data_IF_382150813162
#
_entry.id   IF_382150813162
#
_cell.length_a   1.000
_cell.length_b   1.000
_cell.length_c   1.000
_cell.angle_alpha   90.00
_cell.angle_beta   90.00
_cell.angle_gamma   90.00
#
_symmetry.space_group_name_H-M   'P 1'
#
loop_
_entity.id
_entity.type
_entity.pdbx_description
1 polymer ?
#
# COMPACT_ATOMS: atom_id res chain seq x y z
N UNK A 1 76.79 9.06 24.84
CA UNK A 1 76.47 8.85 26.16
C UNK A 1 75.49 10.06 26.38
N UNK A 2 74.30 9.15 26.47
CA UNK A 2 73.26 8.81 27.55
C UNK A 2 72.93 10.09 28.22
N UNK A 3 71.98 9.77 29.18
CA UNK A 3 70.54 9.12 29.21
C UNK A 3 69.96 10.33 30.43
N UNK A 4 68.75 10.05 29.48
CA UNK A 4 67.02 10.69 30.49
C UNK A 4 67.26 10.95 32.11
N UNK A 5 66.80 12.55 32.48
CA UNK A 5 66.25 12.31 33.93
C UNK A 5 65.20 11.40 33.80
N UNK A 6 65.26 10.50 35.54
CA UNK A 6 64.80 9.80 36.44
C UNK A 6 63.56 11.26 37.23
N UNK A 7 61.97 10.60 37.34
CA UNK A 7 61.07 10.46 38.49
C UNK A 7 60.96 11.53 40.03
N UNK A 8 60.49 11.79 40.34
CA UNK A 8 59.36 12.16 41.77
C UNK A 8 58.98 13.35 41.55
N UNK A 9 57.77 13.18 41.86
CA UNK A 9 56.49 13.18 42.61
C UNK A 9 56.65 13.74 43.49
N UNK A 10 55.39 14.91 44.00
CA UNK A 10 55.02 14.94 45.22
C UNK A 10 53.63 16.03 44.61
N UNK A 11 52.47 14.99 46.08
CA UNK A 11 51.28 15.16 45.43
C UNK A 11 50.50 16.55 46.15
N UNK A 12 49.49 16.77 45.51
CA UNK A 12 48.68 17.12 46.69
C UNK A 12 47.11 16.81 46.13
N UNK A 13 46.78 16.22 47.38
CA UNK A 13 45.21 15.75 47.34
C UNK A 13 43.76 17.25 47.65
N UNK A 14 43.08 17.45 47.19
CA UNK A 14 41.65 17.70 47.41
C UNK A 14 40.63 16.73 46.87
N UNK A 15 39.26 16.72 47.31
CA UNK A 15 38.45 15.70 47.43
C UNK A 15 37.34 15.58 46.37
N UNK A 16 37.17 15.03 45.68
CA UNK A 16 35.56 15.07 44.71
C UNK A 16 34.69 13.72 45.78
N UNK A 17 33.81 14.47 45.30
CA UNK A 17 32.79 14.02 46.61
C UNK A 17 31.76 12.42 45.83
N UNK A 18 31.94 11.70 46.70
CA UNK A 18 30.80 10.05 46.80
C UNK A 18 29.51 10.68 46.66
N UNK A 19 28.55 10.32 45.47
CA UNK A 19 26.94 10.62 45.23
C UNK A 19 26.49 9.54 44.41
N UNK A 20 26.53 7.93 44.69
CA UNK A 20 26.14 6.75 44.16
C UNK A 20 24.67 7.32 43.54
N UNK A 21 24.76 6.12 42.86
CA UNK A 21 23.09 5.57 42.19
C UNK A 21 22.65 6.11 40.75
N UNK A 22 22.61 5.40 39.75
CA UNK A 22 21.87 4.14 39.45
C UNK A 22 20.87 4.84 37.91
N UNK A 23 20.53 3.79 37.16
CA UNK A 23 19.41 4.06 36.49
C UNK A 23 20.13 4.39 34.99
N UNK A 24 20.07 3.45 33.58
CA UNK A 24 19.78 2.48 33.10
C UNK A 24 18.79 2.88 32.45
N UNK A 25 18.91 2.82 30.97
CA UNK A 25 17.18 2.78 30.32
C UNK A 25 16.60 3.70 29.70
N UNK A 26 16.75 4.47 28.45
CA UNK A 26 15.73 4.11 27.39
C UNK A 26 14.79 5.88 26.97
N UNK A 27 15.82 6.68 26.19
CA UNK A 27 14.83 7.60 26.01
C UNK A 27 14.07 7.41 25.22
N UNK A 28 12.24 6.81 25.63
CA UNK A 28 11.00 6.61 24.90
C UNK A 28 10.95 8.35 24.41
N UNK A 29 11.01 8.31 22.88
CA UNK A 29 10.81 9.49 21.94
C UNK A 29 8.88 9.17 22.27
N UNK A 30 8.53 9.33 23.07
CA UNK A 30 7.01 9.89 23.17
C UNK A 30 6.78 11.12 22.02
N UNK A 31 6.19 10.59 20.88
CA UNK A 31 5.76 10.81 19.73
C UNK A 31 4.68 10.85 19.87
N UNK A 32 4.57 12.58 19.54
CA UNK A 32 2.76 12.83 20.07
C UNK A 32 1.52 11.97 18.91
N UNK A 33 0.93 11.35 19.14
CA UNK A 33 -0.71 10.97 18.49
C UNK A 33 -0.80 12.30 18.32
N UNK A 34 -1.68 12.89 16.45
CA UNK A 34 -2.56 13.81 16.45
C UNK A 34 -3.51 13.90 17.31
N UNK A 35 -3.84 14.36 18.46
CA UNK A 35 -5.18 14.62 18.92
C UNK A 35 -6.08 15.69 18.03
N UNK A 36 -7.02 15.04 17.62
CA UNK A 36 -8.10 15.74 16.63
C UNK A 36 -9.09 16.31 18.03
N UNK A 37 -9.23 17.21 17.82
CA UNK A 37 -10.23 17.79 18.77
C UNK A 37 -11.92 18.21 18.22
N UNK A 38 -12.60 17.69 18.45
CA UNK A 38 -13.89 17.77 18.62
C UNK A 38 -13.98 19.10 18.24
N UNK A 39 -14.90 19.86 17.36
CA UNK A 39 -15.52 21.48 17.14
C UNK A 39 -16.75 21.27 16.26
N UNK A 40 -17.67 20.99 16.43
CA UNK A 40 -19.18 22.09 16.06
C UNK A 40 -19.93 21.38 14.71
N UNK A 41 -20.33 20.51 15.00
CA UNK A 41 -22.54 20.50 14.08
C UNK A 41 -22.44 22.05 14.18
N UNK A 42 -22.92 22.59 13.21
CA UNK A 42 -23.79 23.66 12.54
C UNK A 42 -24.63 23.37 11.56
N UNK A 43 -26.25 23.29 11.80
CA UNK A 43 -27.19 23.11 10.89
C UNK A 43 -27.52 23.74 9.57
N UNK A 44 -27.55 23.39 8.69
CA UNK A 44 -27.62 23.91 7.58
C UNK A 44 -28.67 23.94 6.40
N UNK A 45 -29.99 24.42 6.83
CA UNK A 45 -31.29 23.75 5.53
C UNK A 45 -31.43 23.20 4.02
N UNK A 46 -32.53 22.08 3.94
CA UNK A 46 -33.01 21.81 2.38
C UNK A 46 -32.65 22.69 1.14
N UNK A 47 -32.48 22.47 0.18
CA UNK A 47 -33.50 22.80 -0.80
C UNK A 47 -33.97 21.96 -1.86
N UNK A 48 -35.24 22.00 -1.60
CA UNK A 48 -36.11 20.98 -2.52
C UNK A 48 -35.46 21.00 -4.19
N UNK A 49 -35.20 20.55 -4.92
CA UNK A 49 -36.11 20.57 -6.58
C UNK A 49 -36.55 19.32 -7.46
N UNK A 50 -37.46 19.55 -7.67
CA UNK A 50 -38.59 18.65 -8.09
C UNK A 50 -37.88 18.51 -9.73
N UNK A 51 -37.55 17.93 -10.24
CA UNK A 51 -37.76 17.26 -12.18
C UNK A 51 -37.85 16.44 -12.07
N UNK A 52 -39.19 15.72 -12.81
CA UNK A 52 -39.79 14.85 -13.69
C UNK A 52 -39.39 14.66 -14.76
N UNK A 53 -38.74 13.63 -15.25
CA UNK A 53 -38.97 12.90 -16.55
C UNK A 53 -39.52 11.60 -16.66
N UNK A 54 -40.83 11.73 -17.08
CA UNK A 54 -41.27 10.63 -18.32
C UNK A 54 -40.22 9.63 -18.19
N UNK A 55 -41.40 8.58 -17.97
CA UNK A 55 -41.26 6.51 -19.13
C UNK A 55 -41.81 7.01 -20.01
N UNK A 56 -41.02 6.49 -21.26
CA UNK A 56 -41.85 5.58 -21.72
C UNK A 56 -41.29 4.13 -21.83
N UNK A 57 -42.33 2.88 -21.82
CA UNK A 57 -42.33 1.48 -22.35
C UNK A 57 -42.28 1.18 -23.64
N UNK A 58 -42.48 0.69 -24.16
CA UNK A 58 -42.32 -0.20 -25.73
C UNK A 58 -41.61 -0.44 -26.36
N UNK A 59 -40.52 -1.70 -26.63
CA UNK A 59 -40.86 -2.49 -27.85
C UNK A 59 -40.46 -3.50 -27.41
N UNK A 60 -41.80 -4.68 -28.25
CA UNK A 60 -41.88 -6.18 -28.44
C UNK A 60 -41.53 -6.15 -29.91
N UNK A 61 -41.17 -7.58 -30.30
CA UNK A 61 -41.20 -8.18 -31.03
C UNK A 61 -39.71 -7.90 -31.77
N UNK A 62 -38.42 -9.19 -32.64
CA UNK A 62 -38.68 -9.88 -33.68
C UNK A 62 -37.99 -11.05 -33.63
N UNK A 63 -39.07 -12.21 -33.55
CA UNK A 63 -38.54 -13.29 -34.52
C UNK A 63 -37.33 -13.27 -35.95
N UNK A 64 -36.39 -13.86 -35.59
CA UNK A 64 -36.16 -14.78 -36.73
C UNK A 64 -34.48 -15.68 -36.41
N UNK A 65 -34.75 -16.65 -36.35
CA UNK A 65 -33.71 -17.99 -36.42
C UNK A 65 -33.31 -18.79 -37.61
N UNK A 66 -32.42 -18.74 -38.19
CA UNK A 66 -31.93 -19.39 -39.22
C UNK A 66 -31.42 -20.88 -38.65
N UNK A 67 -32.04 -22.07 -38.75
CA UNK A 67 -31.32 -23.17 -38.61
C UNK A 67 -30.68 -23.41 -39.82
N UNK A 68 -29.11 -23.80 -39.28
CA UNK A 68 -28.43 -24.84 -40.32
C UNK A 68 -27.57 -25.88 -39.48
N UNK A 69 -28.26 -26.56 -40.53
CA UNK A 69 -27.68 -28.13 -40.88
C UNK A 69 -26.91 -28.16 -41.40
N UNK A 70 -25.53 -28.69 -40.66
CA UNK A 70 -24.13 -29.39 -41.19
C UNK A 70 -23.79 -30.27 -40.36
N UNK A 71 -24.50 -31.63 -40.68
CA UNK A 71 -23.37 -32.95 -39.97
C UNK A 71 -22.01 -32.83 -40.91
N UNK A 72 -21.21 -32.73 -40.42
CA UNK A 72 -19.64 -33.20 -41.25
C UNK A 72 -18.62 -33.79 -39.71
N UNK A 73 -18.52 -35.14 -39.80
CA UNK A 73 -17.35 -35.80 -39.62
C UNK A 73 -15.78 -35.33 -39.53
N UNK A 74 -15.07 -35.02 -38.71
CA UNK A 74 -13.61 -34.23 -38.83
C UNK A 74 -13.02 -35.05 -37.64
N UNK A 75 -12.36 -36.45 -37.68
CA UNK A 75 -11.30 -37.13 -36.58
C UNK A 75 -9.99 -36.26 -36.65
N UNK A 76 -9.81 -35.76 -34.88
CA UNK A 76 -8.27 -35.77 -34.83
C UNK A 76 -7.47 -34.52 -34.14
N UNK A 77 -6.53 -34.08 -33.75
CA UNK A 77 -6.50 -34.88 -32.21
C UNK A 77 -6.30 -33.70 -31.24
N UNK A 78 -5.86 -34.22 -29.77
CA UNK A 78 -5.98 -33.21 -28.35
C UNK A 78 -4.55 -32.44 -28.64
N UNK A 79 -5.09 -31.34 -28.15
CA UNK A 79 -3.99 -30.63 -27.89
C UNK A 79 -4.48 -29.67 -26.63
N UNK A 80 -4.14 -29.90 -25.50
CA UNK A 80 -4.71 -29.38 -24.11
C UNK A 80 -3.72 -27.88 -23.83
N UNK A 81 -4.32 -27.02 -24.13
CA UNK A 81 -4.43 -25.49 -23.65
C UNK A 81 -5.34 -25.28 -23.19
N UNK A 82 -5.67 -25.34 -21.97
CA UNK A 82 -6.02 -24.38 -21.16
C UNK A 82 -5.85 -22.72 -21.32
N UNK A 83 -6.11 -22.42 -22.08
CA UNK A 83 -6.12 -20.91 -22.29
C UNK A 83 -6.97 -20.32 -21.67
N UNK A 84 -7.08 -19.88 -20.58
CA UNK A 84 -7.91 -19.59 -19.52
C UNK A 84 -7.76 -17.57 -20.24
N UNK A 85 -8.43 -17.81 -21.43
CA UNK A 85 -9.26 -16.40 -21.25
C UNK A 85 -9.41 -15.59 -19.63
N UNK A 86 -9.02 -14.79 -19.27
CA UNK A 86 -9.22 -14.08 -17.81
C UNK A 86 -10.24 -13.17 -18.07
N UNK A 87 -11.66 -13.28 -18.27
CA UNK A 87 -12.06 -11.98 -18.19
C UNK A 87 -11.65 -10.95 -17.17
N UNK A 88 -11.30 -9.64 -17.68
CA UNK A 88 -10.36 -8.94 -17.12
C UNK A 88 -10.95 -7.91 -16.30
N UNK A 89 -12.21 -7.84 -15.71
CA UNK A 89 -12.92 -7.17 -15.07
C UNK A 89 -12.73 -7.21 -13.52
N UNK A 90 -12.81 -7.91 -12.19
CA UNK A 90 -12.42 -8.93 -11.14
C UNK A 90 -11.10 -9.06 -10.92
N UNK A 91 -10.79 -9.87 -11.60
CA UNK A 91 -9.44 -11.05 -10.93
C UNK A 91 -8.41 -10.14 -11.15
N UNK A 92 -8.09 -8.95 -11.73
CA UNK A 92 -6.81 -8.06 -12.14
C UNK A 92 -6.55 -7.84 -10.64
N UNK A 93 -7.74 -7.22 -9.99
CA UNK A 93 -7.92 -6.21 -8.54
C UNK A 93 -7.46 -6.57 -7.30
N UNK A 94 -7.65 -8.10 -7.59
CA UNK A 94 -6.86 -9.54 -6.23
C UNK A 94 -5.77 -10.39 -6.91
N UNK A 95 -4.86 -10.23 -6.54
CA UNK A 95 -3.39 -11.11 -6.98
C UNK A 95 -3.04 -11.79 -5.41
N UNK A 96 -2.57 -12.88 -5.52
CA UNK A 96 -1.46 -13.16 -4.46
C UNK A 96 0.14 -13.18 -4.73
N UNK A 97 0.32 -13.09 -3.38
CA UNK A 97 2.20 -13.08 -3.16
C UNK A 97 2.67 -14.34 -2.57
N UNK A 98 3.44 -15.62 -3.22
CA UNK A 98 3.65 -16.81 -3.37
C UNK A 98 4.73 -16.82 -2.07
N UNK A 99 4.57 -17.94 -1.11
CA UNK A 99 5.87 -18.08 -0.18
C UNK A 99 7.21 -18.23 -0.89
N UNK A 100 6.82 -18.69 -1.81
CA UNK A 100 8.42 -18.95 -2.96
C UNK A 100 8.65 -17.50 -2.74
N UNK A 101 8.31 -16.81 -3.26
CA UNK A 101 8.71 -14.92 -3.54
C UNK A 101 9.36 -14.40 -2.55
N UNK A 102 8.36 -15.32 -1.29
CA UNK A 102 8.84 -14.39 0.19
C UNK A 102 10.30 -15.35 0.16
N UNK A 103 10.44 -16.55 0.03
CA UNK A 103 11.22 -17.22 0.93
C UNK A 103 13.17 -17.18 -0.10
N UNK A 104 12.23 -16.62 -1.48
CA UNK A 104 13.61 -16.25 -2.13
C UNK A 104 13.85 -15.17 -2.69
N UNK A 105 13.15 -13.91 -1.76
CA UNK A 105 13.73 -12.75 -1.70
C UNK A 105 14.37 -12.63 -0.29
N UNK A 106 13.41 -12.52 0.51
CA UNK A 106 14.01 -12.28 2.29
C UNK A 106 14.12 -13.57 2.89
N UNK A 107 14.34 -14.53 2.26
CA UNK A 107 14.82 -15.44 2.94
C UNK A 107 14.38 -16.25 4.32
N UNK A 108 12.84 -16.10 4.34
CA UNK A 108 12.05 -16.77 5.45
C UNK A 108 10.54 -16.89 4.68
N UNK A 109 9.86 -17.67 5.66
CA UNK A 109 8.37 -18.01 5.03
C UNK A 109 7.18 -17.24 5.04
N UNK A 110 7.18 -15.99 5.47
CA UNK A 110 6.16 -14.69 5.52
C UNK A 110 6.99 -13.49 6.09
N UNK A 111 5.66 -12.73 5.49
CA UNK A 111 5.68 -10.80 5.53
C UNK A 111 5.40 -10.65 6.84
N UNK A 112 4.26 -11.39 7.54
CA UNK A 112 3.41 -10.94 8.55
C UNK A 112 4.09 -11.43 10.13
N UNK A 113 5.47 -11.05 9.89
CA UNK A 113 6.02 -11.16 11.13
C UNK A 113 5.42 -10.11 11.93
N UNK A 114 4.93 -10.27 13.67
CA UNK A 114 4.29 -9.46 14.71
C UNK A 114 4.69 -8.46 14.76
N UNK A 115 6.01 -7.72 14.85
CA UNK A 115 6.72 -6.84 15.42
C UNK A 115 7.36 -6.08 15.04
N UNK A 116 7.40 -5.17 13.41
CA UNK A 116 7.50 -4.16 13.35
C UNK A 116 6.39 -3.77 11.81
N UNK A 117 5.41 -3.02 11.74
CA UNK A 117 4.76 -2.51 10.74
C UNK A 117 6.44 -2.00 9.49
N UNK A 118 6.99 -1.26 10.04
CA UNK A 118 7.95 0.24 9.00
C UNK A 118 9.13 -1.20 8.35
N UNK A 119 9.12 -2.73 9.41
CA UNK A 119 9.79 -3.06 8.62
C UNK A 119 9.40 -3.94 7.80
N UNK A 120 7.75 -4.59 8.08
CA UNK A 120 7.01 -4.81 6.71
C UNK A 120 6.84 -4.16 5.74
N UNK A 121 6.67 -2.73 5.72
CA UNK A 121 6.76 -1.87 4.82
C UNK A 121 7.81 -1.96 4.02
N UNK A 122 8.77 -1.87 4.50
CA UNK A 122 10.11 -2.06 3.72
C UNK A 122 10.72 -2.97 3.50
N UNK A 123 10.14 -4.46 3.69
CA UNK A 123 10.51 -5.71 2.99
C UNK A 123 9.42 -6.31 2.39
N UNK A 124 8.19 -5.33 1.96
CA UNK A 124 7.32 -5.77 0.78
C UNK A 124 8.07 -4.68 -0.42
N UNK A 125 8.44 -3.49 -0.23
CA UNK A 125 9.34 -2.94 -0.92
C UNK A 125 10.20 -3.92 -2.29
N UNK A 126 10.64 -4.38 -0.93
CA UNK A 126 11.92 -5.34 -1.70
C UNK A 126 11.79 -6.09 -2.23
N UNK A 127 10.67 -6.67 -1.68
CA UNK A 127 9.75 -7.88 -2.55
C UNK A 127 9.05 -7.51 -4.14
N UNK A 128 8.30 -6.21 -4.14
CA UNK A 128 8.18 -5.43 -5.23
C UNK A 128 9.31 -4.78 -6.25
N UNK A 129 11.05 -4.78 -5.57
CA UNK A 129 11.75 -4.54 -6.29
C UNK A 129 11.39 -3.11 -7.02
N UNK A 130 10.82 -2.57 -5.78
CA UNK A 130 10.78 -0.71 -5.65
C UNK A 130 12.03 -0.18 -5.71
N UNK A 131 11.89 1.00 -6.61
CA UNK A 131 13.29 1.76 -7.24
C UNK A 131 13.35 2.72 -6.32
N UNK A 132 12.87 3.68 -5.75
CA UNK A 132 12.65 5.04 -5.41
C UNK A 132 13.10 4.76 -4.04
N UNK A 133 12.85 3.74 -3.21
CA UNK A 133 13.81 3.60 -2.01
C UNK A 133 13.66 4.65 -0.89
N UNK A 134 13.70 4.61 0.71
CA UNK A 134 14.03 5.33 1.60
C UNK A 134 12.79 6.22 2.13
N UNK A 135 12.47 7.66 1.94
CA UNK A 135 11.86 8.26 2.35
C UNK A 135 11.07 8.98 1.23
N UNK A 136 11.24 8.69 0.49
CA UNK A 136 10.47 9.30 -0.69
C UNK A 136 8.86 9.76 -0.99
N UNK A 137 8.05 11.19 -0.57
CA UNK A 137 6.91 10.55 -0.57
C UNK A 137 5.67 9.86 -1.87
N UNK A 138 5.49 9.19 -0.88
CA UNK A 138 4.03 8.32 -1.47
C UNK A 138 4.18 7.64 -2.14
N UNK A 139 4.98 8.04 -3.24
CA UNK A 139 5.33 6.82 -4.11
C UNK A 139 6.48 6.29 -3.92
N UNK A 140 6.75 4.82 -3.86
CA UNK A 140 8.00 3.60 -3.71
C UNK A 140 8.42 2.98 -5.20
N UNK A 141 7.70 3.32 -6.23
CA UNK A 141 8.45 3.12 -7.49
C UNK A 141 7.88 3.71 -8.76
N UNK A 142 9.12 3.72 -9.92
CA UNK A 142 8.87 4.52 -10.50
C UNK A 142 8.85 3.73 -11.98
N UNK A 143 7.87 3.02 -12.75
CA UNK A 143 8.59 2.41 -13.96
C UNK A 143 8.44 3.86 -14.74
N UNK A 144 9.90 3.98 -15.68
CA UNK A 144 10.35 5.55 -16.61
C UNK A 144 9.46 5.05 -17.79
N UNK A 145 9.24 4.05 -18.42
CA UNK A 145 9.32 3.85 -19.39
C UNK A 145 7.93 3.79 -19.92
N UNK A 146 6.92 3.16 -18.92
CA UNK A 146 5.55 3.58 -19.04
C UNK A 146 4.90 4.54 -18.05
N UNK A 147 5.56 5.59 -17.54
CA UNK A 147 4.99 6.29 -16.56
C UNK A 147 4.47 5.62 -14.94
N UNK A 148 4.87 4.41 -14.68
CA UNK A 148 3.29 4.07 -13.69
C UNK A 148 3.90 4.98 -12.29
N UNK A 149 3.53 5.45 -11.70
CA UNK A 149 4.06 5.89 -10.55
C UNK A 149 2.97 4.75 -9.12
N UNK A 150 3.83 4.38 -8.51
CA UNK A 150 3.42 2.92 -7.64
C UNK A 150 3.62 3.48 -5.66
N UNK A 151 2.28 3.42 -5.04
CA UNK A 151 2.67 3.36 -4.01
C UNK A 151 2.54 2.02 -3.43
N UNK A 152 3.57 1.86 -2.97
CA UNK A 152 3.23 0.28 -2.14
C UNK A 152 2.76 0.14 -0.40
N UNK A 153 2.02 0.08 -0.13
CA UNK A 153 1.25 -0.51 1.07
C UNK A 153 0.91 -1.65 1.54
N UNK A 154 1.49 -1.74 2.90
CA UNK A 154 0.72 -3.19 3.89
C UNK A 154 0.22 -2.64 4.39
N UNK A 155 -1.18 -3.40 4.89
CA UNK A 155 -2.03 -3.51 5.86
C UNK A 155 -2.61 -4.46 6.28
N UNK A 156 -2.73 -4.72 8.02
CA UNK A 156 -3.14 -6.08 8.38
C UNK A 156 -5.12 -6.24 8.94
N UNK A 157 -5.50 -6.25 8.04
CA UNK A 157 -7.10 -6.00 9.02
C UNK A 157 -7.49 -6.36 10.07
N UNK A 158 -6.23 -8.06 10.85
CA UNK A 158 -6.82 -8.29 11.66
C UNK A 158 -6.76 -7.48 13.13
N UNK A 159 -5.89 -6.39 12.72
CA UNK A 159 -5.46 -5.58 13.91
C UNK A 159 -6.70 -4.43 14.32
N UNK A 160 -6.87 -4.57 15.41
CA UNK A 160 -8.10 -3.54 16.50
C UNK A 160 -8.45 -2.55 15.89
N UNK A 161 -7.58 -1.82 15.05
CA UNK A 161 -7.91 -0.54 14.32
C UNK A 161 -8.66 -0.95 13.22
N UNK A 162 -8.51 -1.82 12.31
CA UNK A 162 -8.80 -2.28 11.02
C UNK A 162 -10.47 -3.08 10.82
N UNK A 163 -10.52 -3.32 12.26
CA UNK A 163 -11.78 -4.02 12.35
C UNK A 163 -12.47 -3.49 12.41
N UNK A 164 -12.82 -1.72 12.68
CA UNK A 164 -14.05 -0.75 12.55
C UNK A 164 -13.43 -0.76 11.10
N UNK A 165 -14.61 -0.74 10.37
CA UNK A 165 -14.71 -0.67 8.79
C UNK A 165 -14.44 0.50 8.34
N UNK A 166 -14.94 2.10 9.30
CA UNK A 166 -14.91 3.09 8.82
C UNK A 166 -13.48 3.69 9.15
N UNK A 167 -12.62 3.16 9.72
CA UNK A 167 -10.74 3.45 9.97
C UNK A 167 -10.81 3.02 8.74
N UNK A 168 -10.52 1.26 8.46
CA UNK A 168 -10.41 0.69 7.33
C UNK A 168 -10.58 1.69 5.75
N UNK A 169 -11.67 2.34 5.69
CA UNK A 169 -11.95 2.91 5.00
C UNK A 169 -11.50 4.54 4.57
N UNK A 170 -11.26 4.88 5.62
CA UNK A 170 -10.20 6.30 6.00
C UNK A 170 -9.06 6.31 5.50
N UNK A 171 -8.39 4.74 6.29
CA UNK A 171 -7.17 5.03 5.96
C UNK A 171 -6.38 4.48 4.33
N UNK A 172 -7.35 3.77 3.65
CA UNK A 172 -7.19 3.22 2.46
C UNK A 172 -7.13 4.47 1.36
N UNK A 173 -8.77 5.51 1.47
CA UNK A 173 -8.88 6.65 1.08
C UNK A 173 -7.42 7.64 1.25
N UNK A 174 -7.41 7.37 2.32
CA UNK A 174 -5.97 8.72 2.71
C UNK A 174 -4.78 8.46 1.24
N UNK A 175 -4.41 6.90 1.86
CA UNK A 175 -3.50 6.48 0.67
C UNK A 175 -4.31 6.88 -0.47
N UNK A 176 -4.89 6.51 -1.46
CA UNK A 176 -5.75 7.08 -2.72
C UNK A 176 -5.17 8.67 -2.57
N UNK A 177 -5.78 9.27 -1.80
CA UNK A 177 -5.85 10.44 -2.03
C UNK A 177 -4.38 11.47 -1.91
N UNK A 178 -3.34 10.54 -1.11
CA UNK A 178 -2.03 10.95 -1.31
C UNK A 178 -1.05 11.33 -2.38
N UNK A 179 -1.87 9.82 -3.28
CA UNK A 179 -1.28 9.47 -4.54
C UNK A 179 -2.00 10.34 -5.50
N UNK A 180 -3.71 10.15 -5.55
CA UNK A 180 -3.69 10.94 -6.33
C UNK A 180 -3.47 12.56 -6.55
N UNK A 181 -3.03 12.81 -5.37
CA UNK A 181 -2.68 15.08 -5.22
C UNK A 181 -1.09 14.61 -5.30
N UNK A 182 -0.71 13.98 -5.50
CA UNK A 182 1.10 13.97 -6.25
C UNK A 182 1.06 14.72 -7.30
N UNK A 183 2.17 14.85 -6.74
CA UNK A 183 2.31 16.09 -7.48
C UNK A 183 4.43 16.16 -8.04
N UNK A 184 4.97 17.14 -8.69
CA UNK A 184 6.27 17.32 -8.69
C UNK A 184 7.20 17.44 -7.48
N UNK A 185 7.83 16.88 -7.49
CA UNK A 185 9.23 15.72 -6.32
C UNK A 185 10.42 16.08 -6.59
N UNK A 186 11.19 16.34 -5.70
CA UNK A 186 12.49 16.54 -6.10
C UNK A 186 13.04 15.90 -4.19
N UNK A 187 13.58 14.53 -4.24
CA UNK A 187 13.96 14.35 -3.23
C UNK A 187 15.29 13.64 -2.95
N UNK A 188 15.99 13.85 -1.90
CA UNK A 188 17.49 13.35 -1.68
C UNK A 188 17.95 11.88 -1.22
N UNK A 189 18.01 10.85 -1.64
CA UNK A 189 17.91 9.17 -1.17
C UNK A 189 19.66 8.81 -0.91
N UNK A 190 20.02 8.89 -0.06
CA UNK A 190 21.73 8.10 0.16
C UNK A 190 22.78 9.10 -1.11
N UNK A 191 22.14 10.57 -0.75
CA UNK A 191 23.00 11.47 -1.63
C UNK A 191 22.54 11.52 -3.07
N UNK A 192 21.78 10.97 -3.22
CA UNK A 192 21.13 11.38 -5.27
C UNK A 192 19.78 11.86 -4.54
N UNK A 193 19.88 12.84 -6.02
CA UNK A 193 18.85 13.31 -6.38
C UNK A 193 17.57 12.16 -7.08
N UNK A 194 16.58 12.13 -6.24
CA UNK A 194 15.46 11.74 -7.16
C UNK A 194 14.21 12.59 -7.55
N UNK A 195 14.30 12.64 -9.14
CA UNK A 195 13.09 13.48 -9.30
C UNK A 195 11.77 12.78 -9.90
N UNK A 196 10.60 12.88 -9.75
CA UNK A 196 9.34 12.87 -10.52
C UNK A 196 8.59 13.89 -10.47
N UNK A 197 8.37 14.19 -12.14
CA UNK A 197 7.45 15.17 -12.17
C UNK A 197 5.81 14.68 -12.59
N UNK A 198 5.30 15.17 -12.31
CA UNK A 198 3.86 14.74 -12.56
C UNK A 198 3.29 15.01 -14.22
N UNK A 199 4.17 15.34 -14.89
CA UNK A 199 4.44 14.90 -16.20
C UNK A 199 5.19 13.68 -16.76
N UNK A 200 5.62 13.33 -15.91
CA UNK A 200 6.29 12.09 -15.82
C UNK A 200 5.01 11.07 -15.58
N UNK A 201 4.48 10.96 -14.86
CA UNK A 201 3.17 10.46 -14.23
C UNK A 201 1.68 9.96 -15.04
N UNK A 202 2.05 8.95 -15.78
CA UNK A 202 0.56 8.72 -16.99
C UNK A 202 -0.42 7.38 -16.29
N UNK A 203 0.39 6.88 -14.60
CA UNK A 203 -0.84 6.11 -14.48
C UNK A 203 -0.22 5.97 -12.95
N UNK A 204 -1.22 5.93 -12.12
CA UNK A 204 -1.41 5.70 -10.84
C UNK A 204 -1.41 4.60 -10.09
N UNK A 205 -0.75 3.62 -8.92
CA UNK A 205 -0.91 2.35 -8.42
C UNK A 205 -0.70 2.20 -7.19
N UNK A 206 -1.91 2.43 -6.52
CA UNK A 206 -1.86 1.70 -5.00
C UNK A 206 -1.83 0.58 -4.73
N UNK A 207 -0.37 -0.55 -4.49
CA UNK A 207 -0.19 -1.37 -4.53
C UNK A 207 -0.72 -1.91 -2.88
N UNK A 208 -1.47 -2.60 -2.57
CA UNK A 208 -2.42 -2.86 -1.35
C UNK A 208 -1.59 -4.33 -0.58
N UNK A 209 -0.67 -4.45 0.21
CA UNK A 209 -0.68 -6.29 0.73
C UNK A 209 -1.28 -5.93 2.01
N UNK A 210 -2.21 -7.34 1.79
CA UNK A 210 -2.59 -7.96 3.01
C UNK A 210 -2.22 -9.46 3.40
N UNK A 211 -2.67 -9.80 5.02
CA UNK A 211 -2.66 -11.55 4.60
C UNK A 211 -3.99 -12.31 4.16
N UNK A 212 -3.34 -13.51 3.38
CA UNK A 212 -4.26 -14.21 3.17
C UNK A 212 -5.09 -14.71 4.22
N UNK A 213 -6.47 -14.67 3.69
CA UNK A 213 -7.11 -15.19 4.63
C UNK A 213 -7.75 -13.82 5.62
N UNK A 214 -6.88 -12.76 5.85
CA UNK A 214 -6.95 -11.82 7.20
C UNK A 214 -7.90 -10.62 6.99
N UNK A 215 -8.61 -10.84 5.82
CA UNK A 215 -10.30 -9.61 5.92
C UNK A 215 -11.32 -10.51 5.82
N UNK A 216 -12.39 -9.95 6.65
CA UNK A 216 -13.70 -10.57 6.66
C UNK A 216 -14.56 -10.10 5.13
N UNK A 217 -15.48 -11.14 5.15
CA UNK A 217 -16.49 -10.38 3.91
C UNK A 217 -16.83 -8.71 4.12
N UNK A 218 -17.14 -8.36 5.20
CA UNK A 218 -17.32 -6.87 5.23
C UNK A 218 -15.95 -6.24 4.83
N UNK A 219 -15.00 -6.54 5.09
CA UNK A 219 -13.52 -5.94 4.90
C UNK A 219 -13.50 -5.75 3.26
N UNK A 220 -13.55 -7.25 3.18
CA UNK A 220 -13.54 -7.33 1.07
C UNK A 220 -14.82 -6.44 0.59
N UNK A 221 -16.18 -6.25 1.11
CA UNK A 221 -16.78 -5.56 0.40
C UNK A 221 -16.71 -3.79 0.67
N UNK A 222 -15.51 -3.42 1.56
CA UNK A 222 -15.30 -2.77 2.05
C UNK A 222 -14.33 -1.71 1.38
N UNK A 223 -13.43 -3.09 1.02
CA UNK A 223 -12.64 -2.80 -0.23
C UNK A 223 -12.81 -2.70 -1.64
N UNK A 224 -13.74 -3.17 -2.14
CA UNK A 224 -14.50 -3.39 -3.38
C UNK A 224 -14.86 -1.94 -3.93
N UNK A 225 -15.66 -1.37 -2.68
CA UNK A 225 -15.87 0.06 -2.72
C UNK A 225 -15.03 1.25 -2.69
N UNK A 226 -13.46 0.96 -2.19
CA UNK A 226 -12.47 1.35 -2.50
C UNK A 226 -11.66 1.36 -3.68
N UNK A 227 -11.85 0.27 -4.08
CA UNK A 227 -11.79 -0.09 -5.66
C UNK A 227 -12.10 0.98 -6.83
N UNK A 228 -13.35 1.37 -6.43
CA UNK A 228 -14.30 1.97 -7.18
C UNK A 228 -13.96 3.39 -6.95
N UNK A 229 -13.65 3.80 -5.91
CA UNK A 229 -13.55 5.35 -4.94
C UNK A 229 -11.56 5.62 -6.06
N UNK A 230 -11.03 4.44 -5.87
CA UNK A 230 -9.43 4.88 -6.38
C UNK A 230 -9.75 5.16 -7.76
N UNK A 231 -10.95 4.35 -8.92
CA UNK A 231 -10.99 4.48 -10.10
C UNK A 231 -11.38 6.23 -10.44
N UNK A 232 -12.20 6.73 -9.71
CA UNK A 232 -12.96 7.97 -9.77
C UNK A 232 -11.61 8.72 -8.99
N UNK A 233 -10.17 8.71 -8.64
CA UNK A 233 -9.22 9.44 -8.21
C UNK A 233 -8.45 9.40 -9.34
N UNK A 234 -8.87 8.65 -10.65
CA UNK A 234 -7.57 7.96 -11.14
C UNK A 234 -5.95 7.53 -10.55
N UNK A 235 -6.66 6.63 -9.81
CA UNK A 235 -5.61 5.80 -9.16
C UNK A 235 -6.58 4.32 -9.67
N UNK A 236 -5.62 2.93 -9.53
CA UNK A 236 -5.39 1.63 -9.59
C UNK A 236 -5.29 1.11 -8.44
N UNK A 237 -6.04 0.98 -7.40
CA UNK A 237 -6.26 -0.01 -6.37
C UNK A 237 -5.90 -1.61 -6.68
N UNK A 238 -4.57 -1.98 -6.56
CA UNK A 238 -4.31 -3.83 -6.64
C UNK A 238 -4.66 -3.89 -5.59
N UNK A 239 -4.96 -5.19 -4.82
CA UNK A 239 -4.95 -5.65 -3.69
C UNK A 239 -4.35 -7.30 -3.58
N UNK A 240 -2.86 -7.05 -3.07
CA UNK A 240 -2.83 -8.99 -3.10
C UNK A 240 -2.66 -9.11 -1.26
N UNK A 241 -2.89 -10.53 -1.47
CA UNK A 241 -3.03 -11.55 -0.51
C UNK A 241 -1.75 -12.15 -0.50
N UNK A 242 -1.72 -12.17 0.49
CA UNK A 242 0.43 -12.94 1.19
C UNK A 242 0.04 -14.16 1.66
N UNK A 243 0.51 -15.37 0.71
CA UNK A 243 0.52 -16.79 1.31
C UNK A 243 0.85 -16.96 2.46
#
# INVERSE_FOLDING_TARGET
DESNPTESAEHEDTPLVDGTGDDEHSQTAAMDAPSETETDIVDGAATENDTDESNPTENTEDEDTPLIDGTGDGEQPQIGAESDTVDGGADARWGQVTVEDIQSTLGRDTLWTDDDPKQRGRDYEVLCDANIGGNFPVIDDIDRETGTATSIKTLDPRMASYQNISHLKSTVRNYVNDLSDFSDTTWHVDGKAIEVLEEDVQQRVLHLAMPDGGASDEQKAALEELHTYAESKGVILETREIL
#
